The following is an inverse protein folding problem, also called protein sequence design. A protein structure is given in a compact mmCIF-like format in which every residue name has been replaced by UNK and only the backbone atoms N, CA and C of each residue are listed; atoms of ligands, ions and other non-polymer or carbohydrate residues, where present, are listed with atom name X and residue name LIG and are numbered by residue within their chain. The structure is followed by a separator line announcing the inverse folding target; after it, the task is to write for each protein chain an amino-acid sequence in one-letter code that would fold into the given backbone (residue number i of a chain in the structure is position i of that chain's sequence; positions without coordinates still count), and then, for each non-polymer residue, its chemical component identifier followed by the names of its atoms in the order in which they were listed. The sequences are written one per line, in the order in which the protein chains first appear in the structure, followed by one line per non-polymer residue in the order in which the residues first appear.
data_IF_806593927712
#
_entry.id   IF_806593927712
#
_cell.length_a   1.000
_cell.length_b   1.000
_cell.length_c   1.000
_cell.angle_alpha   90.00
_cell.angle_beta   90.00
_cell.angle_gamma   90.00
#
_symmetry.space_group_name_H-M   'P 1'
#
loop_
_entity.id
_entity.type
_entity.pdbx_description
1 polymer ?
#
# COMPACT_ATOMS: atom_id res chain seq x y z
N UNK A 1 -16.64 32.12 6.82
CA UNK A 1 -16.89 30.90 7.80
C UNK A 1 -15.90 29.82 7.13
N UNK A 2 -14.86 29.85 7.83
CA UNK A 2 -13.50 29.21 7.75
C UNK A 2 -13.88 27.83 8.81
N UNK A 3 -14.45 26.74 8.46
CA UNK A 3 -14.46 25.43 9.48
C UNK A 3 -12.76 24.74 9.26
N UNK A 4 -12.53 25.19 10.79
CA UNK A 4 -11.12 24.56 10.84
C UNK A 4 -11.74 23.00 11.20
N UNK A 5 -11.61 22.17 10.69
CA UNK A 5 -11.62 20.49 10.82
C UNK A 5 -10.48 20.81 11.88
N UNK A 6 -10.98 20.18 13.05
CA UNK A 6 -9.97 19.53 13.95
C UNK A 6 -10.45 17.83 14.25
N UNK A 7 -8.96 17.33 13.55
CA UNK A 7 -9.12 15.93 13.56
C UNK A 7 -9.00 14.94 14.73
N UNK A 8 -10.03 14.44 15.24
CA UNK A 8 -9.80 13.78 16.65
C UNK A 8 -8.76 13.18 16.91
N UNK A 9 -7.97 13.62 18.40
CA UNK A 9 -6.52 12.98 18.03
C UNK A 9 -6.35 11.44 18.38
N UNK A 10 -7.48 10.67 18.23
CA UNK A 10 -7.59 9.24 17.78
C UNK A 10 -7.21 8.60 16.11
N UNK A 11 -7.45 9.62 15.63
CA UNK A 11 -7.06 9.58 13.68
C UNK A 11 -5.35 9.60 13.70
N UNK A 12 -4.28 10.19 14.61
CA UNK A 12 -3.15 9.94 14.86
C UNK A 12 -2.81 8.63 14.57
N UNK A 13 -3.34 7.64 15.20
CA UNK A 13 -2.94 6.15 15.40
C UNK A 13 -3.72 4.86 14.68
N UNK A 14 -4.60 5.78 13.94
CA UNK A 14 -5.68 4.62 13.22
C UNK A 14 -4.92 3.78 12.32
N UNK A 15 -3.86 4.31 11.71
CA UNK A 15 -3.00 3.08 10.49
C UNK A 15 -2.26 2.35 11.87
N UNK A 16 -1.86 2.76 12.62
CA UNK A 16 -1.23 1.74 13.61
C UNK A 16 -2.30 0.56 14.28
N UNK A 17 -3.10 1.24 14.35
CA UNK A 17 -3.86 -0.08 14.71
C UNK A 17 -4.55 -0.72 14.32
N UNK A 18 -4.99 -0.88 12.53
CA UNK A 18 -6.00 -1.43 11.98
C UNK A 18 -4.30 -1.44 10.61
N UNK A 19 -3.77 -0.86 10.62
CA UNK A 19 -2.55 -1.26 8.92
C UNK A 19 -1.13 -1.46 9.70
N UNK A 20 -0.79 -2.32 8.95
CA UNK A 20 0.50 -2.80 9.03
C UNK A 20 1.67 -2.00 7.84
N UNK A 21 2.22 -1.55 8.18
CA UNK A 21 3.34 -0.74 7.52
C UNK A 21 4.51 -1.75 6.69
N UNK A 22 3.75 -2.12 5.66
CA UNK A 22 4.71 -3.07 4.83
C UNK A 22 6.23 -2.51 4.47
N UNK A 23 6.04 -0.98 4.10
CA UNK A 23 7.45 -0.25 3.89
C UNK A 23 8.54 -0.70 5.42
N UNK A 24 8.02 -0.16 6.37
CA UNK A 24 9.00 -0.58 7.70
C UNK A 24 9.62 -2.10 7.91
N UNK A 25 8.68 -2.94 7.41
CA UNK A 25 8.68 -4.50 7.62
C UNK A 25 9.95 -4.80 6.15
N UNK A 26 10.16 -4.43 4.97
CA UNK A 26 10.88 -4.19 4.20
C UNK A 26 12.53 -3.87 4.90
N UNK A 27 11.81 -2.74 5.29
CA UNK A 27 13.53 -1.72 5.59
C UNK A 27 13.94 -2.87 6.96
N UNK A 28 13.20 -3.72 7.19
CA UNK A 28 13.97 -4.00 8.45
C UNK A 28 14.44 -5.19 8.20
N UNK A 29 13.87 -6.11 6.65
CA UNK A 29 14.16 -7.15 6.27
C UNK A 29 13.55 -7.96 7.13
N UNK A 30 12.32 -7.91 7.34
CA UNK A 30 11.66 -8.91 7.79
C UNK A 30 10.04 -9.67 7.14
N UNK A 31 10.67 -8.81 5.69
CA UNK A 31 9.45 -9.41 4.57
C UNK A 31 10.21 -10.53 3.78
N UNK A 32 9.60 -11.45 3.57
CA UNK A 32 10.14 -12.46 2.20
C UNK A 32 10.74 -12.06 0.94
N UNK A 33 11.47 -12.53 0.57
CA UNK A 33 12.12 -12.11 -0.61
C UNK A 33 10.97 -12.76 -1.55
N UNK A 34 10.43 -11.94 -2.87
CA UNK A 34 9.65 -11.79 -3.61
C UNK A 34 10.16 -12.45 -4.92
N UNK A 35 9.84 -13.88 -5.10
CA UNK A 35 10.66 -14.51 -6.76
C UNK A 35 9.61 -14.11 -7.97
N UNK A 36 9.96 -13.85 -8.95
CA UNK A 36 9.42 -14.37 -10.38
C UNK A 36 8.16 -13.54 -10.43
N UNK A 37 8.17 -12.00 -9.99
CA UNK A 37 7.17 -11.13 -10.13
C UNK A 37 7.51 -10.01 -10.46
N UNK A 38 8.73 -9.88 -11.30
CA UNK A 38 9.27 -8.49 -12.02
C UNK A 38 8.07 -8.22 -13.12
N UNK A 39 7.32 -8.83 -13.69
CA UNK A 39 6.25 -8.14 -14.73
C UNK A 39 5.31 -7.03 -14.12
N UNK A 40 4.59 -7.64 -13.10
CA UNK A 40 3.84 -7.28 -12.19
C UNK A 40 3.81 -6.29 -11.36
N UNK A 41 4.86 -6.53 -10.86
CA UNK A 41 5.55 -4.93 -9.71
C UNK A 41 6.27 -4.12 -10.50
N UNK A 42 6.60 -4.20 -11.89
CA UNK A 42 6.64 -2.86 -13.06
C UNK A 42 5.74 -2.67 -13.58
N UNK A 43 4.63 -3.10 -13.69
CA UNK A 43 3.38 -2.34 -14.36
C UNK A 43 2.36 -1.74 -13.08
N UNK A 44 2.36 -2.61 -11.84
CA UNK A 44 1.91 -1.75 -10.29
C UNK A 44 3.19 -0.94 -10.11
N UNK A 45 4.56 -0.64 -10.25
CA UNK A 45 4.55 0.69 -10.37
C UNK A 45 4.40 1.65 -11.69
N UNK A 46 3.89 1.08 -13.16
CA UNK A 46 3.69 2.36 -13.98
C UNK A 46 2.54 2.57 -13.55
N UNK A 47 1.81 1.60 -13.44
CA UNK A 47 -0.05 2.30 -12.63
C UNK A 47 0.16 3.35 -12.01
N UNK A 48 0.66 3.01 -10.58
CA UNK A 48 0.52 4.26 -9.65
C UNK A 48 1.17 5.60 -10.15
N UNK A 49 2.19 5.51 -11.28
CA UNK A 49 2.98 6.64 -11.77
C UNK A 49 1.68 7.72 -12.81
N UNK A 50 0.68 6.79 -12.90
CA UNK A 50 -0.36 7.77 -13.87
C UNK A 50 -0.95 8.53 -13.23
N UNK A 51 -1.56 9.79 -14.64
CA UNK A 51 -2.05 11.11 -14.30
C UNK A 51 -3.83 11.10 -13.42
N UNK A 52 -4.15 9.44 -14.38
CA UNK A 52 -5.67 8.94 -14.06
C UNK A 52 -5.85 7.61 -13.20
N UNK A 53 -6.85 7.24 -12.60
CA UNK A 53 -7.01 5.66 -12.79
C UNK A 53 -5.36 5.29 -12.27
N UNK A 54 -4.95 5.52 -10.78
CA UNK A 54 -3.38 5.53 -10.56
C UNK A 54 -3.50 4.61 -9.08
N UNK A 55 -4.75 4.14 -9.35
CA UNK A 55 -4.87 2.57 -7.90
C UNK A 55 -4.81 1.73 -8.80
N UNK A 56 -4.01 0.73 -8.91
CA UNK A 56 -4.06 -0.59 -9.54
C UNK A 56 -4.59 -1.42 -8.36
N UNK A 57 -5.62 -2.74 -9.13
CA UNK A 57 -5.79 -3.56 -8.76
C UNK A 57 -5.57 -4.83 -9.20
N UNK A 58 -4.47 -5.64 -8.02
CA UNK A 58 -4.57 -7.19 -8.33
C UNK A 58 -5.60 -8.44 -8.40
N UNK A 59 -5.55 -8.90 -9.88
CA UNK A 59 -6.56 -10.11 -10.04
C UNK A 59 -6.06 -11.36 -10.32
N UNK A 60 -6.62 -12.29 -9.33
CA UNK A 60 -6.96 -14.05 -9.99
C UNK A 60 -6.50 -15.02 -9.02
N UNK A 61 -6.43 -16.66 -8.94
CA UNK A 61 -6.54 -17.19 -8.47
C UNK A 61 -6.46 -16.99 -6.22
N UNK A 62 -6.99 -17.63 -5.98
CA UNK A 62 -6.56 -17.52 -4.21
C UNK A 62 -5.38 -18.33 -4.48
N UNK A 63 -4.18 -18.08 -3.44
CA UNK A 63 -3.19 -18.78 -3.04
C UNK A 63 -2.20 -18.16 -4.26
N UNK A 64 -1.99 -17.88 -4.90
CA UNK A 64 -1.33 -16.72 -5.57
C UNK A 64 -0.71 -15.53 -5.13
N UNK A 65 -0.64 -15.17 -4.26
CA UNK A 65 0.35 -14.49 -3.27
C UNK A 65 -0.42 -13.10 -3.85
N UNK A 66 -1.40 -12.55 -4.29
CA UNK A 66 -1.65 -11.19 -4.66
C UNK A 66 -1.91 -10.28 -3.15
#
# INVERSE_FOLDING_TARGET
MNATYEPPEDNEKCLEKYGTDLTALARTGKLDPVIGRDTEIRDVIRILSRKTKNNPVLIGEPGVGK
#
